data_IF_005906225456
#
_entry.id   IF_005906225456
#
_cell.length_a   1.000
_cell.length_b   1.000
_cell.length_c   1.000
_cell.angle_alpha   90.00
_cell.angle_beta   90.00
_cell.angle_gamma   90.00
#
_symmetry.space_group_name_H-M   'P 1'
#
loop_
_entity.id
_entity.type
_entity.pdbx_description
1 polymer ?
#
# COMPACT_ATOMS: atom_id res chain seq x y z
N UNK A 1 2.58 16.50 -2.04
CA UNK A 1 3.69 16.43 -2.39
C UNK A 1 4.19 15.28 -2.69
N UNK A 2 5.55 15.15 -3.96
CA UNK A 2 5.82 14.25 -5.00
C UNK A 2 6.00 12.99 -4.59
N UNK A 3 5.73 11.62 -5.70
CA UNK A 3 6.13 10.32 -5.40
C UNK A 3 7.93 10.85 -5.11
N UNK A 4 8.55 11.36 -5.67
CA UNK A 4 9.71 11.15 -5.13
C UNK A 4 10.09 11.34 -4.17
N UNK A 5 9.83 12.40 -3.16
CA UNK A 5 9.69 12.81 -1.98
C UNK A 5 9.05 12.07 -0.89
N UNK A 6 7.90 11.25 -1.30
CA UNK A 6 7.12 10.33 -0.64
C UNK A 6 7.84 8.75 -0.36
N UNK A 7 8.53 8.41 -1.60
CA UNK A 7 9.59 7.71 -1.22
C UNK A 7 10.85 7.67 -0.41
N UNK A 8 11.36 9.18 0.04
CA UNK A 8 12.45 9.48 0.47
C UNK A 8 12.32 9.79 1.78
N UNK A 9 10.59 9.90 2.65
CA UNK A 9 10.27 9.71 3.67
C UNK A 9 9.87 8.97 4.25
N UNK A 10 9.53 7.58 3.34
CA UNK A 10 9.60 6.34 4.29
C UNK A 10 10.57 5.58 3.98
N UNK A 11 11.66 6.22 3.43
CA UNK A 11 13.27 5.41 3.97
C UNK A 11 13.80 6.42 5.13
N UNK A 12 13.95 8.02 5.04
CA UNK A 12 14.32 8.75 6.32
C UNK A 12 13.67 9.13 7.58
N UNK A 13 12.63 9.44 7.18
CA UNK A 13 11.76 9.96 8.72
C UNK A 13 10.93 8.83 9.26
N UNK A 14 10.98 9.58 10.76
CA UNK A 14 10.40 8.72 12.15
C UNK A 14 8.58 8.61 11.85
N UNK A 15 7.68 9.34 11.54
CA UNK A 15 6.82 9.58 11.02
C UNK A 15 6.60 9.56 9.42
N UNK A 16 4.85 9.55 9.44
CA UNK A 16 4.18 9.74 7.79
C UNK A 16 3.88 11.34 8.20
N UNK A 17 4.45 12.04 6.99
CA UNK A 17 4.31 13.64 6.43
C UNK A 17 2.53 13.62 6.83
N UNK A 18 2.60 14.65 7.50
CA UNK A 18 1.05 15.60 7.72
C UNK A 18 -0.25 15.44 6.76
N UNK A 19 0.51 15.74 5.46
CA UNK A 19 -0.37 16.27 4.51
C UNK A 19 -0.82 14.56 3.40
N UNK A 20 -0.13 13.20 3.61
CA UNK A 20 -0.63 12.40 3.02
C UNK A 20 -1.96 12.39 2.91
N UNK A 21 -2.61 11.61 2.23
CA UNK A 21 -3.90 11.09 2.13
C UNK A 21 -3.68 9.28 2.85
N UNK A 22 -4.97 8.82 3.27
CA UNK A 22 -5.00 7.56 4.12
C UNK A 22 -4.56 6.07 2.90
N UNK A 23 -4.39 6.43 1.83
CA UNK A 23 -4.01 5.38 0.79
C UNK A 23 -2.24 5.62 1.14
N UNK A 24 -2.00 7.05 0.41
CA UNK A 24 -0.69 7.27 1.02
C UNK A 24 -0.32 7.15 2.43
N UNK A 25 -0.46 7.33 2.99
CA UNK A 25 -0.25 6.86 4.80
C UNK A 25 -0.45 5.52 4.59
N UNK A 26 -1.28 4.60 4.38
CA UNK A 26 -1.20 3.01 4.46
C UNK A 26 0.12 2.73 3.70
N UNK A 27 0.17 3.05 2.71
CA UNK A 27 1.64 2.78 1.52
C UNK A 27 2.91 2.96 2.70
N UNK A 28 2.82 3.76 3.32
CA UNK A 28 3.74 4.48 4.29
C UNK A 28 4.32 3.63 5.54
N UNK A 29 3.01 3.30 6.10
CA UNK A 29 2.97 2.37 7.11
C UNK A 29 3.49 0.78 6.71
N UNK A 30 2.63 0.59 5.67
CA UNK A 30 3.50 -0.84 4.74
C UNK A 30 5.02 -1.29 5.02
N UNK A 31 4.98 -0.13 4.58
CA UNK A 31 6.97 -0.04 4.37
C UNK A 31 7.68 0.35 5.85
N UNK A 32 6.93 0.51 6.95
CA UNK A 32 7.58 0.80 8.03
C UNK A 32 7.21 -0.25 8.95
N UNK A 33 6.84 -1.74 8.54
CA UNK A 33 6.64 -2.80 9.53
C UNK A 33 5.26 -2.35 10.22
N UNK A 34 4.47 -1.19 10.22
CA UNK A 34 3.62 -0.35 10.89
C UNK A 34 1.52 -1.32 9.88
N UNK A 35 1.75 -2.53 9.48
CA UNK A 35 0.95 -3.19 8.79
C UNK A 35 -0.78 -3.28 9.39
N UNK A 36 -1.30 -2.55 10.53
CA UNK A 36 -1.91 -2.97 11.38
C UNK A 36 -2.90 -1.83 11.31
N UNK A 37 -1.95 -0.60 11.06
CA UNK A 37 -2.52 1.35 10.67
C UNK A 37 -2.76 1.37 9.72
N UNK A 38 -1.92 0.54 8.50
CA UNK A 38 -2.17 0.68 7.52
C UNK A 38 -3.31 0.04 7.03
N UNK A 39 -3.54 -0.70 7.71
CA UNK A 39 -5.36 -1.62 7.48
C UNK A 39 -6.23 -0.60 7.53
N UNK A 40 -5.86 -0.46 9.15
CA UNK A 40 -7.00 0.87 9.56
C UNK A 40 -7.26 1.89 8.84
N UNK A 41 -6.24 2.42 8.33
CA UNK A 41 -6.52 3.66 6.87
C UNK A 41 -7.26 3.54 5.81
N UNK A 42 -7.07 2.09 5.59
CA UNK A 42 -7.83 1.42 4.23
C UNK A 42 -8.70 0.47 4.59
N UNK A 43 -9.20 0.37 5.88
CA UNK A 43 -10.70 -0.84 5.94
C UNK A 43 -11.95 0.04 4.85
N UNK A 44 -12.37 0.80 5.62
CA UNK A 44 -13.33 1.54 5.20
C UNK A 44 -13.54 1.75 3.84
N UNK A 45 -12.57 1.84 2.97
CA UNK A 45 -12.40 2.27 1.40
C UNK A 45 -12.32 1.13 0.40
N UNK A 46 -14.05 1.20 0.00
CA UNK A 46 -14.29 0.08 -1.20
C UNK A 46 -13.65 0.19 -2.19
N UNK A 47 -12.90 1.14 -2.63
CA UNK A 47 -12.22 1.65 -3.95
C UNK A 47 -11.41 0.02 -4.41
N UNK A 48 -11.30 -0.19 -5.93
CA UNK A 48 -10.36 -0.81 -6.18
C UNK A 48 -8.65 -0.25 -6.16
N UNK A 49 -8.08 0.81 -5.59
CA UNK A 49 -7.03 1.09 -5.27
C UNK A 49 -6.81 0.79 -3.58
N UNK A 50 -7.50 1.14 -2.80
CA UNK A 50 -8.08 0.32 -1.79
C UNK A 50 -7.87 -0.87 -0.85
N UNK A 51 -8.32 -2.17 -1.64
CA UNK A 51 -8.40 -3.11 -2.44
C UNK A 51 -6.68 -3.55 -2.86
N UNK A 52 -6.09 -3.12 -3.80
CA UNK A 52 -5.13 -3.42 -3.52
C UNK A 52 -4.16 -3.13 -3.04
N UNK A 53 -4.03 -1.99 -2.69
CA UNK A 53 -3.20 -1.63 -0.77
C UNK A 53 -3.62 -2.74 0.34
N UNK A 54 -4.77 -3.21 0.35
CA UNK A 54 -5.03 -4.81 1.18
C UNK A 54 -4.32 -5.87 0.51
N UNK A 55 -4.58 -5.69 -0.93
CA UNK A 55 -3.91 -7.29 -1.28
C UNK A 55 -2.10 -7.26 -1.17
N UNK A 56 -1.11 -5.92 -1.11
CA UNK A 56 -0.01 -5.65 -0.56
C UNK A 56 0.12 -6.07 0.64
N UNK A 57 -1.08 -5.86 1.69
CA UNK A 57 -0.34 -5.68 3.09
C UNK A 57 -0.46 -7.38 3.49
N UNK A 58 -1.52 -7.68 2.96
CA UNK A 58 -1.76 -9.45 3.41
C UNK A 58 -0.56 -10.28 2.27
N UNK A 59 0.01 -9.95 1.67
CA UNK A 59 0.69 -10.64 1.03
C UNK A 59 2.25 -10.16 1.81
N UNK A 60 2.95 -9.02 2.27
CA UNK A 60 3.93 -8.56 3.49
C UNK A 60 3.47 -9.67 4.25
N UNK A 61 2.64 -9.41 5.25
CA UNK A 61 2.17 -10.50 6.43
C UNK A 61 1.89 -11.92 6.04
N UNK A 62 2.11 -12.25 5.01
CA UNK A 62 2.50 -13.82 4.63
C UNK A 62 1.39 -14.58 3.85
N UNK A 63 0.37 -13.76 4.49
CA UNK A 63 -1.08 -14.60 4.11
C UNK A 63 -1.73 -14.23 2.43
N UNK A 64 -0.75 -15.55 1.95
CA UNK A 64 -1.54 -15.30 -0.04
C UNK A 64 -2.73 -15.69 -0.08
N UNK A 65 -2.93 -16.26 0.82
CA UNK A 65 -4.67 -16.73 0.03
C UNK A 65 -5.33 -15.76 0.57
N UNK A 66 -5.62 -14.98 1.11
CA UNK A 66 -6.23 -13.41 1.57
C UNK A 66 -5.58 -12.65 0.19
N UNK A 67 -4.78 -12.50 0.65
CA UNK A 67 -4.16 -11.67 -0.90
C UNK A 67 -4.18 -11.34 -2.04
N UNK A 68 -4.73 -12.64 -2.76
CA UNK A 68 -5.47 -13.39 -3.39
C UNK A 68 -6.95 -12.78 -3.78
N UNK A 69 -7.50 -12.93 -2.41
CA UNK A 69 -9.30 -12.20 -2.22
C UNK A 69 -8.76 -10.77 -2.73
N UNK A 70 -8.21 -9.95 -2.25
CA UNK A 70 -8.07 -8.74 -2.70
C UNK A 70 -7.42 -8.32 -4.11
N UNK A 71 -6.44 -9.14 -4.40
CA UNK A 71 -6.16 -8.94 -6.00
C UNK A 71 -7.52 -9.14 -6.53
N UNK A 72 -7.83 -9.98 -6.62
CA UNK A 72 -8.99 -10.58 -7.10
C UNK A 72 -10.18 -9.30 -7.19
N UNK A 73 -10.53 -8.09 -5.86
CA UNK A 73 -11.13 -7.29 -5.82
C UNK A 73 -11.11 -6.00 -6.73
N UNK A 74 -9.39 -5.79 -6.42
CA UNK A 74 -8.54 -5.22 -7.20
C UNK A 74 -8.62 -4.62 -8.60
N UNK A 75 -9.34 -5.77 -9.03
CA UNK A 75 -9.46 -5.84 -10.82
C UNK A 75 -7.97 -6.25 -10.75
N UNK A 76 -7.06 -6.66 -10.25
CA UNK A 76 -5.31 -7.06 -10.16
C UNK A 76 -5.26 -8.36 -10.79
N UNK A 77 -3.80 -8.29 -11.32
CA UNK A 77 -3.27 -9.79 -11.23
C UNK A 77 -2.59 -9.91 -9.55
N UNK A 78 -2.61 -11.36 -9.13
CA UNK A 78 -2.20 -11.56 -8.02
C UNK A 78 -0.28 -11.66 -7.99
N UNK A 79 0.42 -10.65 -7.20
CA UNK A 79 1.68 -11.03 -7.07
C UNK A 79 2.19 -12.37 -6.05
N UNK A 80 3.43 -12.37 -6.02
CA UNK A 80 4.62 -12.78 -5.09
C UNK A 80 5.06 -12.38 -3.87
N UNK A 81 5.41 -13.19 -2.93
CA UNK A 81 6.45 -12.20 -2.15
C UNK A 81 7.72 -12.10 -2.54
N UNK A 82 8.32 -11.97 -3.78
CA UNK A 82 9.59 -11.78 -4.53
C UNK A 82 9.23 -10.58 -4.56
N UNK A 83 8.13 -10.06 -5.30
CA UNK A 83 7.78 -9.00 -5.71
C UNK A 83 7.22 -7.76 -5.13
N UNK A 84 7.10 -7.82 -3.77
CA UNK A 84 6.43 -7.29 -2.66
C UNK A 84 7.31 -5.22 -3.05
N UNK A 85 8.43 -5.55 -3.08
CA UNK A 85 8.69 -3.80 -3.19
C UNK A 85 8.68 -3.25 -4.74
N UNK A 86 8.24 -4.34 -5.79
CA UNK A 86 8.10 -4.12 -7.02
C UNK A 86 5.87 -3.48 -6.65
N UNK A 87 5.70 -4.25 -6.35
CA UNK A 87 4.46 -4.19 -6.11
C UNK A 87 3.99 -2.79 -5.44
N UNK A 88 4.40 -2.60 -4.12
CA UNK A 88 4.51 -1.44 -3.70
C UNK A 88 4.62 -0.24 -4.26
N UNK A 89 6.00 -0.03 -5.31
CA UNK A 89 5.92 0.99 -6.03
C UNK A 89 5.01 1.13 -7.26
N UNK A 90 4.37 -0.07 -7.53
CA UNK A 90 3.47 0.19 -8.32
C UNK A 90 1.98 0.69 -8.27
N UNK A 91 1.96 -0.04 -6.75
CA UNK A 91 0.43 1.03 -6.22
C UNK A 91 1.13 2.57 -6.01
N UNK A 92 2.17 2.45 -5.47
CA UNK A 92 2.74 3.83 -4.93
C UNK A 92 2.51 4.61 -6.40
N UNK A 93 2.89 4.88 -7.32
CA UNK A 93 2.75 5.33 -8.67
C UNK A 93 1.06 5.63 -9.15
N UNK A 94 0.31 4.43 -8.80
CA UNK A 94 -0.92 4.55 -9.38
C UNK A 94 -1.67 5.55 -8.15
N UNK A 95 -1.74 5.65 -6.77
CA UNK A 95 -1.85 6.35 -6.25
C UNK A 95 -1.39 8.12 -6.17
N UNK A 96 -0.09 8.36 -6.42
CA UNK A 96 0.24 9.44 -6.82
C UNK A 96 -0.71 10.09 -8.55
N UNK A 97 -0.96 9.06 -9.58
CA UNK A 97 -1.24 9.32 -10.35
C UNK A 97 -2.55 9.85 -10.50
N UNK A 98 -3.41 9.38 -9.35
CA UNK A 98 -5.51 9.44 -9.85
C UNK A 98 -5.19 10.80 -8.48
N UNK A 99 -4.47 11.75 -7.94
CA UNK A 99 -4.65 12.97 -7.45
C UNK A 99 -4.41 14.29 -7.71
#
# INVERSE_FOLDING_TARGET
>A
MTLETFKQSVASDPEPPEELSDLQRALWCARRDRWHEAHDLVQDDSSSIASWVHALLHLIEGDVGNAGYWYHRAGRPSSTRSEIDQEWERIAGEVFAIG
#
